data_IF_432043937206
#
_entry.id   IF_432043937206
#
_cell.length_a   1.000
_cell.length_b   1.000
_cell.length_c   1.000
_cell.angle_alpha   90.00
_cell.angle_beta   90.00
_cell.angle_gamma   90.00
#
_symmetry.space_group_name_H-M   'P 1'
#
loop_
_entity.id
_entity.type
_entity.pdbx_description
1 polymer ?
#
# COMPACT_ATOMS: atom_id res chain seq x y z
N UNK A 1 -16.37 19.43 -26.78
CA UNK A 1 -15.09 20.27 -26.45
C UNK A 1 -13.72 19.54 -26.38
N UNK A 2 -12.86 19.80 -27.44
CA UNK A 2 -11.38 19.32 -26.84
C UNK A 2 -11.01 19.94 -25.81
N UNK A 3 -9.96 18.80 -24.99
CA UNK A 3 -9.78 19.03 -23.82
C UNK A 3 -8.53 20.29 -23.88
N UNK A 4 -7.97 21.17 -24.85
CA UNK A 4 -7.14 22.02 -25.11
C UNK A 4 -7.64 23.31 -25.48
N UNK A 5 -8.82 23.62 -24.59
CA UNK A 5 -9.19 25.05 -24.46
C UNK A 5 -10.12 25.27 -23.25
N UNK A 6 -9.48 24.43 -22.24
CA UNK A 6 -9.60 24.98 -20.63
C UNK A 6 -9.03 26.21 -20.40
N UNK A 7 -9.22 27.31 -20.29
CA UNK A 7 -8.52 29.14 -19.70
C UNK A 7 -8.85 28.78 -18.17
N UNK A 8 -8.47 28.20 -17.10
CA UNK A 8 -8.92 28.99 -15.96
C UNK A 8 -8.67 29.98 -15.57
N UNK A 9 -10.42 30.34 -14.72
CA UNK A 9 -10.12 31.95 -14.42
C UNK A 9 -8.92 31.93 -13.19
N UNK A 10 -8.74 33.52 -13.65
CA UNK A 10 -7.97 34.44 -12.80
C UNK A 10 -7.80 34.05 -11.23
N UNK A 11 -7.21 33.26 -10.65
CA UNK A 11 -6.90 33.59 -8.71
C UNK A 11 -8.12 34.75 -8.18
N UNK A 12 -7.79 35.30 -8.44
CA UNK A 12 -8.73 36.77 -7.72
C UNK A 12 -10.26 37.00 -7.73
N UNK A 13 -10.53 36.20 -8.76
CA UNK A 13 -12.08 35.78 -9.44
C UNK A 13 -12.59 34.93 -8.34
N UNK A 14 -11.83 33.70 -8.43
CA UNK A 14 -12.41 32.79 -7.00
C UNK A 14 -12.36 33.57 -5.68
N UNK A 15 -11.15 33.96 -5.14
CA UNK A 15 -11.30 34.61 -3.77
C UNK A 15 -13.05 35.50 -3.96
N UNK A 16 -13.00 36.24 -4.96
CA UNK A 16 -14.11 37.45 -4.61
C UNK A 16 -15.38 36.41 -4.57
N UNK A 17 -15.62 35.53 -5.54
CA UNK A 17 -16.54 34.87 -5.54
C UNK A 17 -17.03 34.02 -4.40
N UNK A 18 -15.99 33.18 -3.92
CA UNK A 18 -16.13 32.56 -2.50
C UNK A 18 -16.01 33.57 -1.31
N UNK A 19 -15.93 34.69 -1.61
CA UNK A 19 -16.00 35.74 -0.37
C UNK A 19 -14.86 35.49 0.62
N UNK A 20 -13.49 35.03 0.07
CA UNK A 20 -12.11 35.16 0.97
C UNK A 20 -11.31 36.29 0.50
N UNK A 21 -11.97 37.00 -0.13
CA UNK A 21 -10.97 38.67 -0.13
C UNK A 21 -11.15 39.05 1.69
N UNK A 22 -9.79 39.90 1.69
CA UNK A 22 -9.82 40.99 2.91
C UNK A 22 -10.88 41.92 2.73
N UNK A 23 -11.37 43.10 3.49
CA UNK A 23 -11.92 43.83 2.76
C UNK A 23 -11.97 45.08 2.20
N UNK A 24 -9.92 45.40 1.94
CA UNK A 24 -9.27 45.81 1.36
C UNK A 24 -9.18 45.35 -0.03
N UNK A 25 -8.74 44.29 0.18
CA UNK A 25 -8.27 43.53 -1.22
C UNK A 25 -10.40 43.55 -2.45
N UNK A 26 -10.66 43.64 -1.74
CA UNK A 26 -12.10 43.28 -2.20
C UNK A 26 -12.62 44.93 -3.09
N UNK A 27 -12.18 45.74 -1.88
CA UNK A 27 -12.78 47.09 -2.53
C UNK A 27 -11.76 47.36 -3.84
N UNK A 28 -10.36 47.06 -4.15
CA UNK A 28 -9.55 47.13 -5.16
C UNK A 28 -10.11 46.41 -6.10
N UNK A 29 -10.56 45.04 -5.98
CA UNK A 29 -10.85 44.51 -6.71
C UNK A 29 -12.47 44.95 -7.47
N UNK A 30 -12.87 45.60 -6.87
CA UNK A 30 -14.40 46.10 -7.30
C UNK A 30 -13.82 47.30 -8.15
N UNK A 31 -12.89 48.31 -7.76
CA UNK A 31 -12.27 49.02 -8.46
C UNK A 31 -11.68 48.49 -9.94
N UNK A 32 -11.35 47.48 -9.66
CA UNK A 32 -10.69 46.95 -11.12
C UNK A 32 -11.86 45.97 -11.67
N UNK A 33 -13.17 46.06 -11.17
CA UNK A 33 -14.24 45.07 -12.04
C UNK A 33 -14.99 46.28 -12.59
N UNK A 34 -15.19 47.22 -12.42
CA UNK A 34 -15.32 48.48 -13.02
C UNK A 34 -14.30 48.74 -14.47
N UNK A 35 -13.53 48.62 -14.04
CA UNK A 35 -12.27 49.28 -15.56
C UNK A 35 -12.09 48.13 -16.14
N UNK A 36 -12.52 46.79 -16.13
CA UNK A 36 -12.21 45.81 -16.96
C UNK A 36 -13.81 45.07 -17.23
N UNK A 37 -14.27 45.09 -18.16
CA UNK A 37 -15.78 44.68 -18.55
C UNK A 37 -15.47 43.15 -18.55
N UNK A 38 -14.20 42.51 -19.00
CA UNK A 38 -13.44 40.92 -19.32
C UNK A 38 -13.69 40.32 -17.98
N UNK A 39 -13.25 40.94 -16.88
CA UNK A 39 -13.05 40.64 -15.37
C UNK A 39 -14.21 40.32 -15.20
N UNK A 40 -15.67 40.98 -15.09
CA UNK A 40 -16.77 41.67 -15.06
C UNK A 40 -17.77 40.27 -15.43
N UNK A 41 -17.51 39.88 -16.74
CA UNK A 41 -17.49 38.48 -17.65
C UNK A 41 -17.78 37.39 -16.48
N UNK A 42 -15.99 37.12 -16.05
CA UNK A 42 -15.73 35.85 -15.61
C UNK A 42 -16.82 35.85 -14.18
N UNK A 43 -16.21 37.15 -13.29
CA UNK A 43 -17.30 36.95 -12.09
C UNK A 43 -18.89 36.18 -12.90
N UNK A 44 -19.53 37.09 -13.34
CA UNK A 44 -20.89 36.77 -13.81
C UNK A 44 -20.55 35.51 -13.90
N UNK A 45 -19.87 34.88 -15.34
CA UNK A 45 -19.93 33.09 -15.47
C UNK A 45 -19.49 32.16 -14.34
N UNK A 46 -18.57 32.15 -13.14
CA UNK A 46 -18.49 31.87 -12.14
C UNK A 46 -19.69 32.12 -11.30
N UNK A 47 -20.11 32.79 -10.98
CA UNK A 47 -21.62 33.14 -10.38
C UNK A 47 -23.02 32.13 -10.81
N UNK A 48 -22.82 32.21 -12.07
CA UNK A 48 -24.08 31.57 -12.97
C UNK A 48 -24.13 30.15 -12.57
N UNK A 49 -22.07 29.41 -12.54
CA UNK A 49 -22.02 28.40 -12.76
C UNK A 49 -22.51 27.57 -11.57
N UNK A 50 -21.70 28.64 -10.31
CA UNK A 50 -22.05 28.27 -8.40
C UNK A 50 -24.23 28.16 -8.84
N UNK A 51 -24.97 29.29 -9.16
CA UNK A 51 -25.89 28.77 -9.18
C UNK A 51 -26.91 27.59 -9.75
N UNK A 52 -26.45 27.22 -10.80
CA UNK A 52 -26.61 26.31 -11.82
C UNK A 52 -26.14 24.54 -10.58
N UNK A 53 -24.73 24.80 -10.33
CA UNK A 53 -24.62 23.83 -9.28
C UNK A 53 -25.50 23.73 -8.39
N UNK A 54 -26.01 24.90 -7.52
CA UNK A 54 -27.29 24.98 -6.07
C UNK A 54 -28.68 24.53 -6.80
N UNK A 55 -28.61 24.60 -8.28
CA UNK A 55 -29.86 23.99 -8.42
C UNK A 55 -30.37 22.63 -9.16
N UNK A 56 -29.09 21.99 -8.34
CA UNK A 56 -28.82 20.29 -8.50
C UNK A 56 -29.49 19.37 -7.88
N UNK A 57 -30.53 18.53 -7.79
CA UNK A 57 -31.87 17.88 -6.90
C UNK A 57 -30.65 17.57 -6.25
N UNK A 58 -31.51 17.79 -4.68
CA UNK A 58 -31.00 17.35 -3.59
C UNK A 58 -31.48 15.99 -3.14
N UNK A 59 -30.61 14.96 -3.40
CA UNK A 59 -31.72 13.50 -2.99
C UNK A 59 -31.06 13.75 -1.36
N UNK A 60 -32.26 13.26 -1.12
CA UNK A 60 -32.48 12.80 0.39
C UNK A 60 -31.04 11.67 0.55
N UNK A 61 -29.84 12.07 1.75
CA UNK A 61 -29.19 11.20 2.11
C UNK A 61 -29.66 9.76 2.55
N UNK A 62 -29.39 8.46 2.36
CA UNK A 62 -29.84 7.19 2.34
C UNK A 62 -29.42 7.60 4.24
N UNK A 63 -30.86 6.60 5.36
CA UNK A 63 -30.54 7.00 6.52
C UNK A 63 -28.94 5.80 6.78
N UNK A 64 -29.02 6.84 8.38
CA UNK A 64 -27.81 6.87 8.76
C UNK A 64 -26.48 7.03 7.71
N UNK A 65 -26.30 8.46 7.10
CA UNK A 65 -25.47 8.89 6.61
C UNK A 65 -24.81 9.94 7.12
N UNK A 66 -25.74 10.87 8.10
CA UNK A 66 -25.61 11.54 8.75
C UNK A 66 -24.28 11.26 10.22
N UNK A 67 -24.96 9.74 9.83
CA UNK A 67 -24.06 9.40 11.30
C UNK A 67 -22.44 8.68 10.76
N UNK A 68 -22.58 8.09 9.54
CA UNK A 68 -21.34 7.53 8.79
C UNK A 68 -20.22 9.29 8.58
N UNK A 69 -21.04 10.48 8.10
CA UNK A 69 -20.04 11.44 7.92
C UNK A 69 -19.50 12.07 9.54
N UNK A 70 -20.63 11.83 10.45
CA UNK A 70 -20.18 13.03 11.98
C UNK A 70 -19.15 11.63 12.44
N UNK A 71 -18.87 10.19 12.09
CA UNK A 71 -17.91 9.51 12.44
C UNK A 71 -17.15 9.69 11.75
N UNK A 72 -16.93 10.08 10.83
CA UNK A 72 -15.82 10.32 9.73
C UNK A 72 -14.92 11.66 10.42
N UNK A 73 -16.05 12.50 10.43
CA UNK A 73 -15.04 13.92 10.58
C UNK A 73 -15.17 14.17 12.20
N UNK A 74 -15.44 13.14 12.85
CA UNK A 74 -14.78 13.06 14.16
C UNK A 74 -13.86 12.49 14.63
N UNK A 75 -13.73 11.32 12.99
CA UNK A 75 -12.30 10.77 13.05
C UNK A 75 -11.17 11.72 12.67
N UNK A 76 -11.22 12.74 12.01
CA UNK A 76 -10.61 13.56 11.38
C UNK A 76 -9.91 14.64 12.04
N UNK A 77 -10.99 14.96 13.12
CA UNK A 77 -10.88 16.12 14.12
C UNK A 77 -10.01 15.60 15.27
N UNK A 78 -10.40 14.22 15.72
CA UNK A 78 -9.44 13.61 16.73
C UNK A 78 -8.18 12.99 15.99
N UNK A 79 -7.92 12.82 14.63
CA UNK A 79 -6.31 12.66 14.35
C UNK A 79 -6.09 14.34 13.91
N UNK A 80 -6.74 15.44 13.61
CA UNK A 80 -6.02 16.63 13.92
C UNK A 80 -5.65 16.86 15.20
N UNK A 81 -6.39 16.67 16.27
CA UNK A 81 -5.74 16.76 17.90
C UNK A 81 -4.36 16.55 18.11
N UNK A 82 -5.13 14.68 18.07
CA UNK A 82 -3.66 14.14 17.91
C UNK A 82 -2.33 14.32 17.95
N UNK A 83 -2.32 14.97 16.30
CA UNK A 83 -0.86 15.15 15.56
C UNK A 83 -0.59 16.45 16.31
N UNK A 84 -1.25 17.47 16.79
CA UNK A 84 -0.81 18.77 17.45
C UNK A 84 0.19 18.41 18.87
N UNK A 85 -0.97 17.43 19.86
CA UNK A 85 0.39 16.86 21.24
C UNK A 85 1.34 16.04 20.73
N UNK A 86 1.51 15.42 19.71
CA UNK A 86 3.01 14.49 19.37
C UNK A 86 3.78 15.26 18.91
N UNK A 87 3.69 16.52 18.11
CA UNK A 87 4.49 17.72 17.95
C UNK A 87 5.06 18.38 18.66
N UNK A 88 4.68 18.20 20.16
CA UNK A 88 5.05 19.10 21.11
C UNK A 88 5.94 18.64 22.34
N UNK A 89 5.62 16.96 22.56
CA UNK A 89 6.48 16.13 23.48
C UNK A 89 8.52 16.22 22.84
N UNK A 90 9.37 16.36 23.94
CA UNK A 90 10.60 16.67 23.56
C UNK A 90 10.94 15.13 23.41
N UNK A 91 11.92 15.25 22.14
CA UNK A 91 12.00 13.54 21.82
C UNK A 91 13.63 13.37 22.08
N UNK A 92 14.37 11.96 22.84
CA UNK A 92 15.52 12.29 23.19
C UNK A 92 16.54 11.80 22.30
N UNK A 93 17.98 12.25 22.17
CA UNK A 93 18.77 12.90 21.30
C UNK A 93 19.37 11.33 20.39
N UNK A 94 19.00 10.37 21.02
CA UNK A 94 19.29 8.74 20.29
C UNK A 94 18.56 8.45 19.05
N UNK A 95 17.40 9.29 18.64
CA UNK A 95 16.96 8.66 17.99
C UNK A 95 16.90 9.70 16.51
N UNK A 96 17.58 10.97 16.28
CA UNK A 96 18.36 11.57 15.35
C UNK A 96 18.95 10.90 14.40
N UNK A 97 18.97 9.45 14.28
CA UNK A 97 19.85 8.95 12.95
C UNK A 97 19.04 8.26 12.09
N UNK A 98 17.90 7.80 12.66
CA UNK A 98 16.76 6.94 11.78
C UNK A 98 15.51 7.39 11.57
N UNK A 99 15.45 8.77 11.58
CA UNK A 99 14.32 8.97 10.79
C UNK A 99 13.85 10.27 10.13
N UNK A 100 14.10 9.76 9.15
CA UNK A 100 13.10 10.58 7.73
C UNK A 100 12.33 9.43 7.11
N UNK A 101 10.95 9.69 7.05
CA UNK A 101 10.30 8.87 6.57
C UNK A 101 9.32 7.65 7.29
N UNK A 102 8.49 8.01 7.79
CA UNK A 102 7.27 6.78 7.78
C UNK A 102 5.99 7.29 8.89
N UNK A 103 5.83 8.50 8.80
CA UNK A 103 4.88 9.01 9.72
C UNK A 103 3.59 8.56 9.17
N UNK A 104 2.35 8.20 10.17
CA UNK A 104 0.67 8.45 10.02
C UNK A 104 0.19 7.90 9.58
N UNK A 105 0.13 5.98 9.03
CA UNK A 105 -0.44 5.41 9.21
C UNK A 105 -1.15 4.48 10.07
N UNK A 106 0.28 4.18 11.05
CA UNK A 106 -0.33 3.19 11.77
C UNK A 106 -0.92 3.68 13.46
N UNK A 107 -0.92 4.77 13.35
CA UNK A 107 -1.61 4.92 14.95
C UNK A 107 -2.90 5.39 14.73
N UNK A 108 -3.79 5.24 14.02
CA UNK A 108 -4.99 5.76 13.96
C UNK A 108 -5.91 3.87 14.24
N UNK A 109 -5.53 2.83 13.42
CA UNK A 109 -5.52 1.53 13.46
C UNK A 109 -5.26 0.76 14.74
N UNK A 110 -4.50 1.32 15.96
CA UNK A 110 -4.19 0.91 17.51
C UNK A 110 -4.93 1.77 18.18
N UNK A 111 -5.65 2.99 17.82
CA UNK A 111 -6.30 3.09 19.16
C UNK A 111 -7.56 3.06 18.48
N UNK A 112 -8.05 2.44 17.65
CA UNK A 112 -9.72 1.76 17.54
C UNK A 112 -9.66 0.60 18.14
N UNK A 113 -8.39 -0.10 18.18
CA UNK A 113 -8.94 -1.68 18.66
C UNK A 113 -8.00 -1.41 19.57
N UNK A 114 -6.82 -1.34 20.65
CA UNK A 114 -7.21 -1.31 21.97
C UNK A 114 -7.43 0.02 23.11
N UNK A 115 -8.75 -0.72 23.30
CA UNK A 115 -9.61 -0.86 24.18
C UNK A 115 -8.65 -0.44 25.57
N UNK A 116 -7.63 0.12 25.90
CA UNK A 116 -7.05 0.35 26.98
C UNK A 116 -7.56 -0.10 28.48
N UNK A 117 -7.19 -1.15 28.38
CA UNK A 117 -7.62 -1.73 30.04
C UNK A 117 -7.07 -0.68 31.10
N UNK A 118 -7.21 0.31 31.52
CA UNK A 118 -5.99 1.64 32.59
C UNK A 118 -6.56 2.71 32.35
N UNK A 119 -6.75 3.17 30.91
CA UNK A 119 -7.41 4.89 31.32
C UNK A 119 -8.76 5.33 31.89
N UNK A 120 -9.31 4.54 32.89
CA UNK A 120 -10.50 5.07 33.66
C UNK A 120 -10.52 4.91 35.28
N UNK A 121 -9.23 3.96 35.53
CA UNK A 121 -9.03 3.24 36.96
C UNK A 121 -8.30 4.70 37.62
N UNK A 122 -9.38 6.03 37.75
CA UNK A 122 -8.83 7.00 39.06
C UNK A 122 -9.23 6.59 39.94
N UNK A 123 -8.31 6.38 40.76
CA UNK A 123 -8.57 6.19 42.55
C UNK A 123 -8.96 7.58 43.50
N UNK A 124 -10.45 7.93 42.28
CA UNK A 124 -11.00 8.96 43.10
C UNK A 124 -12.48 8.95 42.84
N UNK A 125 -12.93 7.97 43.35
CA UNK A 125 -14.71 7.96 43.46
C UNK A 125 -15.31 8.96 44.08
N UNK A 126 -15.01 10.59 43.98
CA UNK A 126 -15.71 11.65 44.47
C UNK A 126 -15.96 12.51 44.29
N UNK A 127 -16.17 12.86 43.23
CA UNK A 127 -17.01 14.49 42.43
C UNK A 127 -17.00 14.26 40.72
N UNK A 128 -18.01 13.91 40.58
CA UNK A 128 -18.25 13.67 39.07
C UNK A 128 -20.12 13.38 39.54
N UNK A 129 -21.06 14.28 39.96
CA UNK A 129 -22.24 14.51 40.08
C UNK A 129 -22.61 15.48 39.19
N UNK A 130 -22.45 16.26 38.30
CA UNK A 130 -22.53 17.29 37.66
C UNK A 130 -22.72 17.27 36.21
N UNK A 131 -22.81 16.08 34.90
CA UNK A 131 -22.67 15.28 34.00
C UNK A 131 -23.58 14.43 33.52
N UNK A 132 -24.71 14.52 34.01
CA UNK A 132 -25.81 13.55 33.37
C UNK A 132 -26.38 13.06 32.34
N UNK A 133 -25.75 12.11 32.22
CA UNK A 133 -26.56 11.05 31.01
C UNK A 133 -26.43 10.14 29.83
N UNK A 134 -24.81 10.36 29.35
CA UNK A 134 -24.83 10.11 27.94
C UNK A 134 -23.57 9.36 27.78
N UNK A 135 -22.37 9.63 28.89
CA UNK A 135 -21.20 8.68 28.69
C UNK A 135 -20.93 7.04 28.84
N UNK A 136 -22.23 6.43 29.51
CA UNK A 136 -21.89 4.82 29.08
C UNK A 136 -22.98 4.14 28.62
N UNK A 137 -23.07 4.23 27.37
CA UNK A 137 -23.45 3.67 26.35
C UNK A 137 -22.81 2.18 26.06
N UNK A 138 -22.97 1.26 26.22
CA UNK A 138 -21.83 -0.05 26.15
C UNK A 138 -20.95 0.76 24.45
N UNK A 139 -20.44 1.00 23.88
CA UNK A 139 -19.42 0.80 22.84
C UNK A 139 -20.14 -1.06 22.17
N UNK A 140 -20.76 -1.09 21.64
CA UNK A 140 -21.24 -2.59 21.04
C UNK A 140 -19.80 -3.38 20.66
N UNK A 141 -19.16 -4.23 21.18
CA UNK A 141 -17.97 -4.55 19.80
C UNK A 141 -18.53 -5.22 19.27
N UNK A 142 -18.35 -4.68 18.05
CA UNK A 142 -18.99 -5.61 16.88
C UNK A 142 -17.66 -6.36 16.57
N UNK A 143 -18.17 -7.64 16.91
CA UNK A 143 -17.41 -8.84 16.88
C UNK A 143 -16.94 -9.49 15.11
N UNK A 144 -16.21 -8.98 14.43
CA UNK A 144 -15.93 -9.55 13.03
C UNK A 144 -16.21 -10.71 12.64
N UNK A 145 -16.90 -10.69 11.88
CA UNK A 145 -17.36 -12.08 10.82
C UNK A 145 -16.07 -12.70 10.43
N UNK A 146 -16.66 -13.88 10.03
CA UNK A 146 -15.41 -14.70 8.84
C UNK A 146 -15.54 -13.72 7.37
N UNK A 147 -16.59 -13.51 6.94
CA UNK A 147 -16.67 -12.50 5.56
C UNK A 147 -16.00 -11.60 5.41
N UNK A 148 -16.12 -10.54 7.14
CA UNK A 148 -15.25 -9.58 7.23
C UNK A 148 -13.77 -10.01 7.42
N UNK A 149 -13.15 -10.65 7.65
CA UNK A 149 -11.57 -11.51 7.74
C UNK A 149 -11.01 -11.76 6.08
N UNK A 150 -11.91 -12.43 5.51
CA UNK A 150 -11.40 -13.22 4.28
C UNK A 150 -10.68 -12.23 3.47
N UNK A 151 -10.66 -10.75 3.04
CA UNK A 151 -10.26 -10.06 2.45
C UNK A 151 -8.61 -10.06 2.72
N UNK A 152 -8.60 -10.24 4.64
CA UNK A 152 -7.36 -9.56 5.13
C UNK A 152 -6.39 -11.18 5.05
N UNK A 153 -7.20 -12.17 5.55
CA UNK A 153 -6.37 -13.53 4.98
C UNK A 153 -6.01 -13.60 3.33
N UNK A 154 -7.00 -13.44 2.73
CA UNK A 154 -6.37 -13.52 1.51
C UNK A 154 -5.16 -12.60 0.77
N UNK A 155 -5.23 -11.35 1.56
CA UNK A 155 -3.90 -10.39 1.28
C UNK A 155 -3.30 -10.95 2.03
N UNK A 156 -3.36 -11.58 3.65
CA UNK A 156 -1.26 -12.41 3.93
C UNK A 156 -0.98 -13.34 3.23
N UNK A 157 -2.18 -14.36 2.81
CA UNK A 157 -1.25 -15.27 2.14
C UNK A 157 -0.93 -15.00 0.98
N UNK A 158 -1.38 -14.17 0.03
CA UNK A 158 -0.69 -13.25 -1.36
C UNK A 158 0.65 -12.81 -1.18
N UNK A 159 0.56 -12.05 0.08
CA UNK A 159 1.74 -11.63 0.33
C UNK A 159 3.10 -12.51 0.99
N UNK A 160 2.25 -13.59 1.65
CA UNK A 160 3.64 -14.94 2.35
C UNK A 160 3.79 -15.30 1.06
N UNK A 161 3.31 -15.71 -0.02
CA UNK A 161 3.88 -16.52 -1.09
C UNK A 161 4.41 -15.60 -2.32
N UNK A 162 4.30 -14.36 -2.20
CA UNK A 162 5.19 -13.33 -2.87
C UNK A 162 6.62 -13.29 -2.08
N UNK A 163 6.58 -13.56 -0.69
CA UNK A 163 7.97 -13.66 0.54
C UNK A 163 8.23 -14.82 0.11
N UNK A 164 7.94 -15.69 0.16
CA UNK A 164 8.41 -17.27 -0.30
C UNK A 164 8.92 -17.28 -1.55
N UNK A 165 8.30 -17.25 -2.53
CA UNK A 165 8.64 -17.29 -3.87
C UNK A 165 10.26 -16.21 -3.99
N UNK A 166 10.05 -14.85 -3.28
CA UNK A 166 10.95 -14.43 -3.57
C UNK A 166 12.17 -14.37 -3.08
N UNK A 167 12.03 -15.47 -1.60
CA UNK A 167 13.50 -15.75 -0.55
C UNK A 167 14.07 -16.99 -1.67
N UNK A 168 13.20 -17.74 -2.14
CA UNK A 168 13.45 -19.16 -2.51
C UNK A 168 14.93 -19.09 -3.32
N UNK A 169 13.54 -17.57 -4.83
CA UNK A 169 14.53 -17.43 -5.67
C UNK A 169 15.54 -16.39 -5.63
N UNK A 170 16.44 -15.93 -4.71
CA UNK A 170 17.07 -15.39 -3.70
C UNK A 170 18.18 -16.27 -4.46
N UNK A 171 19.29 -16.30 -5.21
CA UNK A 171 20.22 -16.82 -5.85
C UNK A 171 21.38 -15.60 -6.05
N UNK A 172 22.10 -15.78 -4.76
CA UNK A 172 23.11 -14.01 -5.24
C UNK A 172 24.32 -15.13 -4.44
N UNK A 173 25.62 -14.56 -5.25
CA UNK A 173 26.92 -15.50 -4.38
C UNK A 173 27.36 -14.64 -3.15
N UNK A 174 27.01 -13.14 -2.93
CA UNK A 174 27.40 -12.14 -2.05
C UNK A 174 26.40 -12.39 -0.69
N UNK A 175 26.85 -13.02 0.58
CA UNK A 175 26.09 -13.01 1.85
C UNK A 175 25.30 -11.84 2.10
N UNK A 176 26.35 -10.91 2.00
CA UNK A 176 25.73 -9.62 2.36
C UNK A 176 24.45 -8.94 1.91
N UNK A 177 24.75 -9.35 0.44
CA UNK A 177 23.23 -8.60 -0.20
C UNK A 177 22.21 -9.72 -0.28
N UNK A 178 22.88 -11.02 -0.29
CA UNK A 178 21.34 -12.11 0.44
C UNK A 178 20.51 -11.53 1.81
N UNK A 179 21.35 -11.09 2.54
CA UNK A 179 21.21 -10.64 3.87
C UNK A 179 20.05 -9.41 3.63
N UNK A 180 20.48 -9.02 2.83
CA UNK A 180 20.22 -7.61 2.71
C UNK A 180 18.61 -7.31 1.77
N UNK A 181 18.91 -8.44 0.94
CA UNK A 181 17.57 -8.52 0.01
C UNK A 181 16.38 -9.45 1.08
N UNK A 182 16.79 -10.77 1.91
CA UNK A 182 15.63 -10.95 2.40
C UNK A 182 15.15 -10.23 3.69
N UNK A 183 16.15 -9.79 4.58
CA UNK A 183 15.50 -8.35 5.05
C UNK A 183 14.61 -7.61 4.83
N UNK A 184 14.64 -6.77 3.64
CA UNK A 184 13.68 -6.20 3.08
C UNK A 184 12.63 -6.74 2.28
N UNK A 185 12.09 -7.75 1.88
CA UNK A 185 11.09 -9.02 1.74
C UNK A 185 10.68 -9.07 3.26
N UNK A 186 10.94 -9.45 4.31
CA UNK A 186 10.63 -9.04 5.52
C UNK A 186 9.79 -8.06 6.32
N UNK A 187 10.82 -6.60 5.42
CA UNK A 187 10.28 -5.29 5.93
C UNK A 187 8.96 -4.94 4.72
N UNK A 188 9.30 -5.03 3.80
CA UNK A 188 7.97 -4.76 2.74
C UNK A 188 6.85 -6.05 2.76
N UNK A 189 6.82 -7.06 3.36
CA UNK A 189 6.05 -8.00 3.13
C UNK A 189 5.28 -7.33 4.38
N UNK A 190 4.97 -6.74 5.50
CA UNK A 190 4.92 -6.52 6.51
C UNK A 190 4.25 -7.44 7.37
N UNK A 191 4.23 -8.82 6.83
CA UNK A 191 3.71 -10.17 7.58
C UNK A 191 3.96 -10.06 9.49
N UNK A 192 4.87 -10.08 9.43
CA UNK A 192 4.90 -10.18 11.00
C UNK A 192 4.22 -8.98 11.65
N UNK A 193 3.77 -8.16 11.46
CA UNK A 193 2.91 -6.73 12.52
C UNK A 193 1.20 -7.58 12.06
N UNK A 194 0.82 -7.87 10.53
CA UNK A 194 -0.12 -8.29 10.12
C UNK A 194 -0.61 -9.55 10.81
N UNK A 195 0.19 -10.58 11.10
CA UNK A 195 0.10 -11.67 11.23
C UNK A 195 -0.19 -11.80 13.02
N UNK A 196 -0.25 -11.25 13.99
CA UNK A 196 -0.25 -10.54 15.30
C UNK A 196 -1.36 -10.05 14.90
N UNK A 197 -1.91 -9.07 14.24
CA UNK A 197 -3.50 -8.31 14.00
C UNK A 197 -3.95 -9.25 13.52
N UNK A 198 -3.87 -10.52 12.84
CA UNK A 198 -4.86 -11.40 12.80
C UNK A 198 -5.07 -12.40 13.23
N UNK A 199 -3.71 -12.56 13.80
CA UNK A 199 -4.40 -13.48 15.27
C UNK A 199 -5.50 -13.25 16.58
N UNK A 200 -5.34 -11.69 16.52
CA UNK A 200 -5.89 -10.99 17.70
C UNK A 200 -7.46 -11.20 16.64
N UNK A 201 -7.57 -11.07 16.02
CA UNK A 201 -8.96 -10.89 15.09
C UNK A 201 -9.28 -12.07 15.21
N UNK A 202 -8.79 -12.82 15.12
CA UNK A 202 -9.15 -14.83 14.50
C UNK A 202 -9.79 -14.94 15.95
N UNK A 203 -9.23 -14.84 17.20
CA UNK A 203 -9.71 -15.25 18.27
C UNK A 203 -11.00 -14.90 18.86
N UNK A 204 -11.78 -14.24 17.85
CA UNK A 204 -13.11 -14.19 18.36
C UNK A 204 -14.07 -14.91 17.33
N UNK A 205 -13.06 -15.65 16.30
CA UNK A 205 -14.11 -16.41 15.83
C UNK A 205 -14.56 -17.39 16.29
N UNK A 206 -16.07 -18.27 15.55
CA UNK A 206 -16.42 -19.24 16.20
C UNK A 206 -15.09 -20.63 16.08
N UNK A 207 -14.83 -22.05 17.49
CA UNK A 207 -13.78 -22.62 16.82
C UNK A 207 -13.63 -23.44 15.83
N UNK A 208 -14.72 -23.76 15.25
CA UNK A 208 -14.37 -24.79 14.38
C UNK A 208 -13.86 -24.07 12.81
N UNK A 209 -14.33 -22.46 13.18
CA UNK A 209 -13.40 -21.49 11.77
C UNK A 209 -11.96 -21.32 12.38
N UNK A 210 -12.13 -20.83 13.61
CA UNK A 210 -10.63 -20.62 14.42
C UNK A 210 -9.29 -21.71 14.04
N UNK A 211 -10.12 -22.70 14.45
CA UNK A 211 -8.48 -24.03 14.33
C UNK A 211 -8.29 -23.90 12.84
N UNK A 212 -8.22 -23.83 11.81
CA UNK A 212 -8.09 -23.54 10.19
C UNK A 212 -6.85 -22.25 10.37
N UNK A 213 -7.27 -21.14 10.73
CA UNK A 213 -6.95 -19.94 10.31
C UNK A 213 -5.95 -20.05 11.45
N UNK A 214 -5.96 -19.79 12.52
CA UNK A 214 -5.21 -20.38 13.42
C UNK A 214 -4.13 -21.08 13.01
N UNK A 215 -3.91 -22.31 12.71
CA UNK A 215 -2.79 -23.33 12.56
C UNK A 215 -1.94 -22.47 11.11
N UNK A 216 -2.64 -21.39 10.13
CA UNK A 216 -1.77 -20.70 9.42
C UNK A 216 -1.32 -19.93 9.98
N UNK A 217 -1.76 -19.27 10.92
CA UNK A 217 -1.17 -17.73 11.17
C UNK A 217 -0.06 -18.20 12.39
N UNK A 218 -0.05 -19.33 13.14
CA UNK A 218 1.18 -19.96 14.24
C UNK A 218 2.32 -20.43 13.33
N UNK A 219 1.94 -21.80 11.99
CA UNK A 219 3.05 -21.76 11.07
C UNK A 219 3.69 -20.74 10.43
N UNK A 220 2.76 -19.69 9.80
CA UNK A 220 3.41 -18.79 9.71
C UNK A 220 4.74 -17.44 10.37
N UNK A 221 3.82 -17.59 11.71
CA UNK A 221 4.70 -16.84 12.62
C UNK A 221 6.19 -17.77 13.16
N UNK A 222 6.25 -19.31 13.16
CA UNK A 222 7.02 -19.72 13.16
C UNK A 222 8.03 -19.91 12.02
N UNK A 223 7.96 -19.57 10.77
CA UNK A 223 8.41 -19.69 9.30
C UNK A 223 9.12 -18.27 9.65
N UNK A 224 8.45 -17.00 9.51
CA UNK A 224 8.90 -15.52 10.54
C UNK A 224 10.25 -15.42 11.05
N UNK A 225 9.71 -16.01 12.22
CA UNK A 225 10.88 -15.74 13.04
C UNK A 225 11.84 -16.63 12.77
N UNK A 226 11.34 -18.04 12.30
CA UNK A 226 12.86 -18.66 12.02
C UNK A 226 13.79 -17.93 10.60
N UNK A 227 13.06 -17.56 9.80
CA UNK A 227 13.71 -16.50 9.07
C UNK A 227 14.53 -15.51 9.37
N UNK A 228 14.11 -14.32 10.48
CA UNK A 228 14.87 -13.10 11.36
C UNK A 228 15.43 -13.73 11.95
N UNK A 229 15.56 -14.96 12.48
CA UNK A 229 16.51 -15.56 13.30
C UNK A 229 18.04 -15.71 12.56
N UNK A 230 17.65 -16.55 11.17
CA UNK A 230 18.68 -17.07 10.43
C UNK A 230 19.17 -15.38 9.87
N UNK A 231 18.47 -14.63 9.70
CA UNK A 231 19.40 -13.49 9.31
C UNK A 231 20.24 -12.54 10.49
N UNK A 232 19.65 -12.91 11.52
CA UNK A 232 20.11 -12.14 12.37
C UNK A 232 21.56 -13.02 12.94
N UNK A 233 21.73 -14.47 12.82
CA UNK A 233 22.70 -15.56 13.47
C UNK A 233 23.48 -15.36 12.07
N UNK A 234 23.27 -15.13 10.85
CA UNK A 234 24.35 -14.97 9.30
C UNK A 234 24.87 -13.63 9.85
N UNK A 235 24.25 -12.46 10.29
CA UNK A 235 25.05 -11.48 10.35
C UNK A 235 25.99 -11.44 11.59
N UNK A 236 25.55 -11.60 12.80
CA UNK A 236 26.13 -12.08 13.82
C UNK A 236 27.72 -13.13 13.86
N UNK A 237 27.30 -14.18 13.09
CA UNK A 237 28.46 -15.18 12.94
C UNK A 237 29.49 -15.11 11.63
N UNK A 238 28.98 -13.93 10.37
CA UNK A 238 29.60 -13.74 9.19
C UNK A 238 29.60 -15.10 8.57
N UNK A 239 28.37 -15.95 8.47
CA UNK A 239 28.43 -17.09 8.19
C UNK A 239 27.21 -16.77 6.87
N UNK A 240 27.32 -17.59 5.48
CA UNK A 240 25.97 -17.65 4.55
C UNK A 240 25.36 -18.47 5.20
N UNK A 241 24.00 -17.97 5.14
CA UNK A 241 22.15 -17.65 5.43
C UNK A 241 22.00 -19.48 5.18
N UNK A 242 22.17 -20.11 5.89
CA UNK A 242 21.09 -21.32 5.61
C UNK A 242 19.95 -21.88 5.06
N UNK A 243 19.50 -21.41 3.95
CA UNK A 243 18.96 -21.91 3.02
C UNK A 243 18.03 -22.65 2.78
N UNK A 244 18.81 -23.88 3.64
CA UNK A 244 18.15 -25.13 3.59
C UNK A 244 16.84 -25.01 4.55
N UNK A 245 17.42 -24.19 5.91
CA UNK A 245 16.41 -24.31 7.53
C UNK A 245 15.35 -22.78 6.40
N UNK A 246 15.90 -21.76 5.73
CA UNK A 246 14.70 -20.89 5.78
C UNK A 246 13.68 -21.49 4.57
N UNK A 247 14.35 -22.40 3.55
CA UNK A 247 13.10 -22.94 2.53
C UNK A 247 12.37 -24.08 3.21
N UNK A 248 13.12 -24.85 4.22
CA UNK A 248 12.11 -25.86 4.65
C UNK A 248 10.58 -24.92 5.83
N UNK A 249 11.42 -23.97 6.48
CA UNK A 249 10.47 -23.37 7.41
C UNK A 249 9.22 -22.64 6.26
N UNK A 250 9.85 -22.03 5.37
CA UNK A 250 8.81 -21.54 4.39
C UNK A 250 7.64 -22.25 3.64
N UNK A 251 8.09 -23.27 3.35
CA UNK A 251 7.34 -24.63 2.83
C UNK A 251 6.34 -25.33 3.34
N UNK A 252 7.08 -25.01 5.23
CA UNK A 252 5.59 -25.91 6.06
C UNK A 252 4.51 -24.89 6.32
N UNK A 253 4.74 -24.01 5.97
CA UNK A 253 3.51 -22.73 5.55
C UNK A 253 2.52 -23.57 4.84
N UNK A 254 1.63 -24.61 5.15
CA UNK A 254 0.14 -24.60 4.50
C UNK A 254 -0.63 -23.71 4.16
N UNK A 255 -1.21 -23.28 3.11
CA UNK A 255 -2.37 -22.52 2.64
C UNK A 255 -3.56 -22.85 3.61
N UNK A 256 -4.57 -21.82 4.13
CA UNK A 256 -5.37 -22.34 5.38
C UNK A 256 -6.29 -22.87 4.06
N UNK A 257 -6.85 -23.88 4.24
CA UNK A 257 -8.17 -24.56 2.84
C UNK A 257 -9.75 -23.68 2.94
N UNK A 258 -10.40 -24.17 2.08
CA UNK A 258 -11.55 -23.26 1.83
C UNK A 258 -11.81 -22.00 1.06
N UNK A 259 -12.47 -21.08 2.15
CA UNK A 259 -12.75 -19.53 0.91
C UNK A 259 -11.74 -18.69 0.81
N UNK A 260 -10.67 -19.10 1.42
CA UNK A 260 -9.34 -17.98 1.25
C UNK A 260 -9.02 -18.04 -0.07
N UNK A 261 -8.93 -19.08 -0.58
CA UNK A 261 -8.48 -19.98 -1.67
C UNK A 261 -9.42 -19.10 -3.02
N UNK A 262 -10.63 -18.98 -2.54
CA UNK A 262 -11.63 -18.79 -3.79
C UNK A 262 -11.17 -17.11 -3.76
N UNK A 263 -10.89 -16.60 -2.51
CA UNK A 263 -10.62 -14.74 -2.60
C UNK A 263 -10.34 -14.24 -3.70
N UNK A 264 -9.75 -14.09 -5.04
CA UNK A 264 -9.22 -13.19 -5.64
C UNK A 264 -9.23 -11.74 -5.07
N UNK A 265 -8.68 -11.75 -5.02
CA UNK A 265 -8.06 -10.19 -4.67
C UNK A 265 -7.89 -9.10 -5.53
N UNK A 266 -9.45 -8.87 -5.69
CA UNK A 266 -9.64 -7.90 -6.93
C UNK A 266 -8.70 -6.31 -6.31
N UNK A 267 -7.74 -6.02 -7.73
CA UNK A 267 -6.88 -5.65 -7.50
C UNK A 267 -7.72 -4.31 -7.80
N UNK A 268 -7.41 -2.89 -6.80
CA UNK A 268 -7.92 -2.03 -7.85
C UNK A 268 -7.55 -1.10 -8.29
N UNK A 269 -7.55 -0.90 -9.99
CA UNK A 269 -6.16 0.01 -10.66
C UNK A 269 -6.15 1.42 -10.83
N UNK A 270 -6.00 2.13 -9.47
CA UNK A 270 -6.21 3.37 -8.92
C UNK A 270 -5.44 4.32 -8.17
N UNK A 271 -4.47 3.03 -7.10
CA UNK A 271 -3.57 3.82 -6.50
C UNK A 271 -2.73 4.41 -7.16
N UNK A 272 -2.87 5.85 -6.74
CA UNK A 272 -1.85 7.07 -7.31
C UNK A 272 -0.91 6.67 -6.38
N UNK A 273 0.66 6.64 -6.92
CA UNK A 273 1.96 6.04 -5.81
C UNK A 273 1.67 8.06 -4.88
N UNK A 274 1.53 7.70 -3.84
CA UNK A 274 1.54 8.99 -2.79
C UNK A 274 2.95 9.25 -3.11
N UNK A 275 3.85 10.08 -3.49
CA UNK A 275 5.11 10.83 -4.33
C UNK A 275 6.08 10.45 -3.14
N UNK A 276 6.31 9.09 -3.53
CA UNK A 276 7.36 7.92 -2.68
C UNK A 276 8.73 9.09 -2.28
N UNK A 277 9.35 9.54 -1.36
CA UNK A 277 11.00 9.91 -1.19
C UNK A 277 11.49 9.35 -1.88
N UNK A 278 11.61 8.26 -2.31
CA UNK A 278 12.72 7.75 -2.54
C UNK A 278 13.03 7.78 -4.21
N UNK A 279 11.50 7.94 -4.81
CA UNK A 279 11.51 8.14 -6.14
C UNK A 279 12.08 9.77 -6.60
N UNK A 280 12.29 10.71 -5.76
CA UNK A 280 12.63 11.97 -5.31
C UNK A 280 14.35 12.07 -5.47
N UNK A 281 14.35 10.92 -4.15
CA UNK A 281 15.64 10.74 -3.83
C UNK A 281 17.25 10.60 -5.00
N UNK A 282 16.61 9.44 -6.06
CA UNK A 282 17.03 9.39 -7.35
C UNK A 282 17.46 10.26 -8.14
N UNK A 283 16.82 11.39 -8.21
CA UNK A 283 17.28 12.70 -9.11
C UNK A 283 18.62 13.38 -8.14
N UNK A 284 19.01 12.89 -7.01
CA UNK A 284 20.08 13.71 -6.10
C UNK A 284 21.09 12.69 -5.69
N UNK A 285 21.22 11.91 -6.06
CA UNK A 285 22.40 10.92 -5.53
C UNK A 285 22.61 9.47 -5.87
N UNK A 286 23.76 9.08 -6.15
CA UNK A 286 24.07 7.48 -6.65
C UNK A 286 23.64 6.88 -5.55
N UNK A 287 22.13 6.05 -5.76
CA UNK A 287 21.12 5.16 -5.43
C UNK A 287 21.66 3.97 -5.29
N UNK A 288 21.92 3.05 -4.02
CA UNK A 288 22.51 1.66 -4.42
C UNK A 288 20.96 1.01 -5.33
N UNK A 289 21.94 0.11 -5.94
CA UNK A 289 21.20 -0.74 -7.13
C UNK A 289 20.14 -1.87 -5.83
N UNK A 290 20.47 -1.81 -4.66
CA UNK A 290 19.42 -2.76 -4.08
C UNK A 290 17.88 -1.56 -3.60
N UNK A 291 18.60 -0.45 -3.39
CA UNK A 291 17.22 0.50 -2.85
C UNK A 291 16.52 0.60 -4.58
N UNK A 292 17.04 0.72 -5.35
CA UNK A 292 16.52 0.92 -6.86
C UNK A 292 15.35 -0.59 -6.98
N UNK A 293 16.00 -1.56 -6.67
CA UNK A 293 15.24 -3.05 -6.86
C UNK A 293 13.95 -2.65 -5.43
N UNK A 294 14.19 -2.35 -4.82
CA UNK A 294 13.54 -2.57 -3.20
C UNK A 294 12.44 -1.73 -3.77
N UNK A 295 11.80 -0.60 -4.64
CA UNK A 295 11.07 0.27 -5.09
C UNK A 295 10.15 -1.00 -5.58
N UNK A 296 10.56 -1.96 -6.72
CA UNK A 296 9.83 -3.16 -7.82
C UNK A 296 9.04 -3.90 -6.09
N UNK A 297 9.87 -4.28 -5.30
CA UNK A 297 9.31 -5.03 -4.20
C UNK A 297 8.20 -4.64 -3.50
N UNK A 298 8.59 -3.08 -3.21
CA UNK A 298 7.47 -2.39 -2.38
C UNK A 298 5.92 -2.05 -2.88
N UNK A 299 6.41 -2.17 -4.05
CA UNK A 299 5.20 -2.32 -5.38
C UNK A 299 4.35 -3.41 -5.76
N UNK A 300 5.06 -4.48 -5.63
CA UNK A 300 4.65 -5.99 -5.50
C UNK A 300 3.85 -6.05 -4.50
N UNK A 301 4.67 -5.76 -3.15
CA UNK A 301 3.65 -5.87 -1.87
C UNK A 301 2.34 -5.36 -1.66
N UNK A 302 2.60 -4.06 -2.51
CA UNK A 302 1.25 -2.65 -2.41
C UNK A 302 0.28 -3.38 -3.12
N UNK A 303 0.75 -4.35 -4.13
CA UNK A 303 -0.17 -4.86 -4.92
C UNK A 303 -0.96 -3.75 -6.11
N UNK A 304 0.42 -3.12 -6.50
CA UNK A 304 0.48 -1.93 -7.53
C UNK A 304 1.08 -2.38 -8.78
N UNK A 305 0.39 -3.21 -9.61
CA UNK A 305 1.14 -3.39 -10.83
C UNK A 305 2.04 -2.22 -11.85
N UNK A 306 1.22 -0.77 -11.47
CA UNK A 306 1.49 0.10 -12.62
C UNK A 306 2.81 0.82 -11.75
N UNK A 307 2.79 0.79 -10.57
CA UNK A 307 3.91 1.24 -9.67
C UNK A 307 5.20 0.53 -9.83
N UNK A 308 4.59 -0.98 -10.08
CA UNK A 308 5.59 -2.33 -9.94
C UNK A 308 6.55 -1.83 -11.26
N UNK A 309 5.60 -2.00 -12.74
CA UNK A 309 5.74 -1.45 -14.01
C UNK A 309 7.51 -0.15 -14.04
N UNK A 310 6.31 0.72 -13.84
CA UNK A 310 7.10 1.80 -13.53
C UNK A 310 8.47 2.13 -12.62
N UNK A 311 8.69 1.57 -11.38
CA UNK A 311 9.78 1.15 -10.80
C UNK A 311 11.01 0.12 -11.61
N UNK A 312 10.39 -1.06 -12.51
CA UNK A 312 11.20 -1.81 -12.59
C UNK A 312 11.96 -1.19 -13.82
N UNK A 313 11.27 -0.48 -15.10
CA UNK A 313 11.54 0.34 -16.16
C UNK A 313 12.80 1.41 -15.65
N UNK A 314 12.41 1.49 -14.38
CA UNK A 314 13.14 2.94 -13.92
C UNK A 314 14.60 1.96 -13.41
N UNK A 315 14.40 1.14 -12.77
CA UNK A 315 15.76 -0.11 -12.77
C UNK A 315 16.24 -0.17 -13.94
N UNK A 316 15.27 -0.95 -15.18
CA UNK A 316 16.33 -1.28 -15.92
C UNK A 316 17.03 -0.32 -17.03
N UNK A 317 16.08 1.24 -16.46
CA UNK A 317 16.90 2.26 -17.49
C UNK A 317 18.39 2.72 -16.89
N UNK A 318 18.20 2.35 -15.47
CA UNK A 318 19.52 3.11 -14.69
C UNK A 318 20.44 2.19 -14.75
N UNK A 319 20.09 0.52 -14.64
CA UNK A 319 21.16 -0.87 -14.64
C UNK A 319 20.57 -1.85 -15.39
N UNK A 320 20.67 -1.32 -16.83
CA UNK A 320 20.63 -2.47 -17.77
C UNK A 320 21.62 -4.08 -18.37
N UNK A 321 22.48 -3.72 -17.31
CA UNK A 321 23.56 -4.34 -17.16
C UNK A 321 23.55 -5.00 -15.27
N UNK A 322 22.87 -4.63 -14.64
CA UNK A 322 22.51 -4.75 -13.29
C UNK A 322 22.09 -6.44 -12.88
N UNK A 323 22.53 -6.89 -11.33
CA UNK A 323 21.89 -7.98 -10.69
C UNK A 323 20.69 -8.80 -10.97
N UNK A 324 19.82 -7.52 -10.61
CA UNK A 324 18.24 -7.75 -10.70
C UNK A 324 17.72 -7.73 -12.16
N UNK A 325 18.56 -7.44 -13.32
CA UNK A 325 17.80 -7.63 -14.58
C UNK A 325 17.01 -7.78 -14.82
N UNK A 326 17.21 -10.08 -14.62
CA UNK A 326 16.12 -11.13 -15.37
C UNK A 326 15.06 -10.59 -14.18
N UNK A 327 15.21 -10.47 -12.91
CA UNK A 327 14.13 -10.18 -11.65
C UNK A 327 13.26 -9.04 -12.02
N UNK A 328 13.60 -8.05 -12.47
CA UNK A 328 12.63 -6.68 -12.68
C UNK A 328 12.31 -7.17 -14.38
N UNK A 329 12.75 -8.06 -14.99
CA UNK A 329 12.10 -8.39 -16.55
C UNK A 329 10.72 -9.26 -16.38
N UNK A 330 11.33 -9.91 -15.30
CA UNK A 330 10.00 -11.35 -15.02
C UNK A 330 8.83 -10.64 -14.06
N UNK A 331 8.78 -9.30 -13.60
CA UNK A 331 8.22 -8.16 -12.80
C UNK A 331 7.54 -7.52 -13.73
N UNK A 332 8.40 -7.00 -14.66
CA UNK A 332 7.11 -6.11 -15.57
C UNK A 332 6.39 -7.07 -16.25
N UNK A 333 6.99 -8.19 -16.55
CA UNK A 333 5.94 -9.44 -17.38
C UNK A 333 4.67 -9.80 -16.50
N UNK A 334 5.15 -10.27 -15.17
CA UNK A 334 3.92 -10.34 -14.43
C UNK A 334 3.05 -9.11 -14.07
N UNK A 335 3.59 -8.41 -13.89
CA UNK A 335 2.50 -6.97 -13.88
C UNK A 335 2.21 -6.55 -14.94
N UNK A 336 2.24 -7.00 -16.02
CA UNK A 336 1.68 -6.47 -17.53
C UNK A 336 0.21 -7.65 -17.38
N UNK A 337 0.65 -9.14 -17.43
CA UNK A 337 -0.29 -9.94 -17.73
C UNK A 337 -1.35 -9.68 -16.26
N UNK A 338 -1.56 -9.27 -15.12
CA UNK A 338 -1.96 -8.94 -14.44
C UNK A 338 -2.84 -7.68 -14.45
N UNK A 339 -2.17 -6.84 -15.24
CA UNK A 339 -3.23 -5.54 -16.12
C UNK A 339 -3.92 -6.20 -16.91
N UNK A 340 -3.66 -7.51 -17.61
CA UNK A 340 -4.45 -8.11 -19.10
C UNK A 340 -3.61 -7.53 -20.30
N UNK A 341 -2.53 -7.11 -19.59
CA UNK A 341 -1.85 -6.49 -21.34
C UNK A 341 -0.87 -7.72 -21.52
N UNK A 342 -1.33 -9.03 -21.86
CA UNK A 342 -0.98 -10.06 -22.25
C UNK A 342 0.08 -9.73 -23.76
N UNK A 343 -0.45 -9.17 -24.66
CA UNK A 343 0.97 -8.93 -26.29
C UNK A 343 1.93 -7.76 -25.58
N UNK A 344 1.76 -7.08 -24.45
CA UNK A 344 2.87 -6.41 -24.15
C UNK A 344 3.97 -7.36 -22.81
N UNK A 345 3.37 -7.86 -22.26
CA UNK A 345 3.97 -8.99 -21.62
C UNK A 345 4.50 -9.92 -22.54
N UNK A 346 4.36 -10.48 -23.39
CA UNK A 346 5.00 -11.70 -24.78
C UNK A 346 5.86 -10.94 -25.49
N UNK A 347 5.74 -9.76 -25.88
CA UNK A 347 6.83 -8.95 -26.41
C UNK A 347 7.40 -8.77 -25.31
N UNK A 348 7.67 -8.07 -24.53
CA UNK A 348 8.70 -8.26 -23.47
C UNK A 348 9.49 -9.52 -23.02
N UNK A 349 8.70 -10.42 -22.54
CA UNK A 349 9.33 -11.75 -22.69
C UNK A 349 10.61 -11.98 -23.93
N UNK A 350 10.08 -12.06 -25.00
CA UNK A 350 10.31 -12.20 -26.38
C UNK A 350 12.00 -11.14 -26.44
N UNK A 351 11.78 -9.92 -26.26
CA UNK A 351 12.92 -9.17 -26.30
C UNK A 351 14.02 -9.60 -24.91
N UNK A 352 13.82 -10.00 -23.81
CA UNK A 352 14.23 -10.34 -22.41
C UNK A 352 14.58 -11.58 -22.48
N UNK A 353 14.87 -12.71 -22.68
CA UNK A 353 14.93 -13.81 -22.63
C UNK A 353 14.40 -14.73 -23.66
N UNK A 354 14.59 -14.35 -24.77
CA UNK A 354 14.32 -15.12 -26.46
C UNK A 354 13.22 -15.01 -27.02
N UNK A 355 13.02 -15.88 -28.10
CA UNK A 355 11.61 -16.23 -28.92
C UNK A 355 11.24 -17.25 -27.91
N UNK A 356 12.02 -18.12 -27.90
CA UNK A 356 11.89 -19.77 -27.57
C UNK A 356 12.30 -20.12 -26.07
N UNK A 357 12.05 -20.92 -25.22
CA UNK A 357 12.01 -21.58 -24.25
C UNK A 357 13.42 -22.15 -23.83
N UNK A 358 14.05 -22.33 -25.26
CA UNK A 358 14.82 -23.36 -25.73
C UNK A 358 16.30 -22.11 -25.08
N UNK A 359 15.98 -20.71 -25.64
CA UNK A 359 16.93 -19.72 -25.31
C UNK A 359 17.07 -19.33 -23.74
N UNK A 360 16.39 -19.84 -23.00
CA UNK A 360 16.43 -19.36 -21.39
C UNK A 360 17.40 -20.41 -21.14
N UNK A 361 18.14 -19.88 -20.20
CA UNK A 361 19.17 -20.53 -18.79
C UNK A 361 17.81 -21.27 -18.31
N UNK A 362 18.06 -22.35 -17.39
CA UNK A 362 17.58 -23.13 -16.39
C UNK A 362 16.95 -22.09 -15.13
N UNK A 363 17.71 -21.04 -14.75
CA UNK A 363 17.72 -20.65 -13.72
C UNK A 363 16.56 -19.51 -14.35
N UNK A 364 16.43 -19.06 -15.26
CA UNK A 364 15.56 -17.77 -16.22
C UNK A 364 14.38 -18.45 -16.04
N UNK A 365 14.42 -20.29 -16.34
CA UNK A 365 12.89 -20.89 -16.53
C UNK A 365 12.32 -21.08 -15.10
N UNK A 366 13.17 -21.11 -13.76
CA UNK A 366 12.75 -21.24 -12.57
C UNK A 366 12.08 -20.04 -12.41
N UNK A 367 13.04 -18.75 -12.76
CA UNK A 367 12.66 -17.38 -12.20
C UNK A 367 11.40 -16.93 -12.84
N UNK A 368 11.28 -17.13 -14.29
CA UNK A 368 9.68 -17.12 -14.54
C UNK A 368 8.34 -17.92 -14.24
N UNK A 369 8.75 -19.02 -13.98
CA UNK A 369 7.67 -19.46 -13.09
C UNK A 369 7.27 -19.63 -11.57
N UNK A 370 8.25 -19.12 -10.97
CA UNK A 370 8.76 -18.41 -9.71
C UNK A 370 6.99 -17.52 -9.96
N UNK A 371 7.70 -16.08 -10.77
CA UNK A 371 6.74 -15.07 -10.76
C UNK A 371 5.43 -15.19 -11.33
N UNK A 372 5.30 -16.42 -12.41
CA UNK A 372 4.11 -16.00 -12.68
C UNK A 372 3.20 -17.69 -12.29
N UNK A 373 2.17 -17.63 -11.76
CA UNK A 373 0.99 -18.75 -11.84
C UNK A 373 0.90 -19.04 -13.05
N UNK A 374 0.13 -20.94 -13.42
CA UNK A 374 0.17 -21.57 -13.95
C UNK A 374 -0.94 -20.77 -15.07
N UNK A 375 -2.13 -20.52 -14.92
CA UNK A 375 -2.70 -19.32 -15.83
C UNK A 375 -1.85 -18.44 -16.31
N UNK A 376 -1.23 -17.61 -15.55
CA UNK A 376 -0.50 -16.32 -16.57
C UNK A 376 0.47 -17.19 -17.12
N UNK A 377 0.82 -18.20 -16.88
CA UNK A 377 2.33 -18.51 -17.75
C UNK A 377 1.57 -19.06 -19.03
N UNK A 378 0.60 -19.60 -19.31
CA UNK A 378 -0.19 -20.62 -20.16
C UNK A 378 -0.99 -19.25 -20.65
N UNK A 379 -1.39 -17.83 -20.65
CA UNK A 379 -1.43 -16.92 -21.42
C UNK A 379 -0.08 -16.26 -21.66
N UNK A 380 1.05 -15.98 -21.26
CA UNK A 380 2.21 -15.95 -21.61
C UNK A 380 2.54 -16.79 -23.09
N UNK A 381 2.41 -17.84 -22.99
CA UNK A 381 2.91 -18.89 -24.06
C UNK A 381 2.06 -18.91 -25.15
N UNK A 382 0.77 -18.84 -25.13
CA UNK A 382 -0.49 -18.15 -26.11
C UNK A 382 -0.73 -16.79 -26.90
N UNK A 383 0.54 -15.89 -26.05
CA UNK A 383 0.41 -14.61 -26.41
C UNK A 383 1.76 -14.32 -26.91
N UNK A 384 2.75 -15.56 -26.55
CA UNK A 384 3.89 -15.70 -27.60
C UNK A 384 3.60 -15.99 -28.94
N UNK A 385 2.91 -17.15 -28.82
CA UNK A 385 2.42 -18.06 -30.29
C UNK A 385 1.79 -17.01 -31.57
N UNK A 386 0.73 -16.18 -30.94
CA UNK A 386 -0.02 -15.54 -31.74
C UNK A 386 0.96 -14.53 -32.31
N UNK A 387 2.07 -13.32 -31.55
CA UNK A 387 2.50 -12.49 -31.64
C UNK A 387 3.85 -13.28 -33.06
N UNK A 388 4.37 -14.71 -32.89
CA UNK A 388 4.73 -15.17 -34.12
C UNK A 388 4.12 -15.59 -35.42
N UNK A 389 2.64 -15.67 -35.03
CA UNK A 389 2.35 -16.31 -35.89
C UNK A 389 1.83 -15.08 -37.36
N UNK A 390 2.09 -13.64 -36.65
CA UNK A 390 1.64 -12.53 -37.41
C UNK A 390 3.10 -12.31 -37.78
#
# INVERSE_FOLDING_TARGET
MKPSEYQPFAPEVHEYVDGQMTAENEREFERKLERNPELKKQVESLRRTIELLGSLPTHEPKPGFDERVIGRVREEELVGRARMQISSAPVPVWQHIVQVGLGAAAAALVLALVGVPGLFQSDDPENLDGLGGASTLPVARVTPTEDDLLPALADQQARFESLRRNVVHTQVEDPDLQRQLISMELQYSDLMRRNRWLGDQIADLPMNRRAEYQQFIETLDTALQTLSDEVSRSRTEREPMNMSVVVTALNDVGAPRGKVALYQIQFNTGSVIEDDPTARIADHGTLDEITLYSLVRKAEYRHDFEAMIEAAEFYLNWQSNGRFKDQANAAVIAANLRLGCDEVAARRFMTSFGEYDEDMTTQQRELIRGFLNEVEYQRLIESRKQLRDN
#
